data_IF_032930344391
#
_entry.id   IF_032930344391
#
_cell.length_a   1.000
_cell.length_b   1.000
_cell.length_c   1.000
_cell.angle_alpha   90.00
_cell.angle_beta   90.00
_cell.angle_gamma   90.00
#
_symmetry.space_group_name_H-M   'P 1'
#
loop_
_entity.id
_entity.type
_entity.pdbx_description
1 polymer ?
#
# COMPACT_ATOMS: atom_id res chain seq x y z
N UNK A 1 -39.44 -25.42 30.89
CA UNK A 1 -39.53 -23.12 30.57
C UNK A 1 -37.86 -23.13 30.62
N UNK A 2 -36.58 -23.06 31.85
CA UNK A 2 -35.31 -22.68 31.16
C UNK A 2 -35.00 -23.55 30.19
N UNK A 3 -35.19 -24.77 29.37
CA UNK A 3 -34.64 -25.65 28.03
C UNK A 3 -34.74 -24.64 27.36
N UNK A 4 -35.77 -24.16 26.91
CA UNK A 4 -36.32 -23.80 26.12
C UNK A 4 -35.97 -22.09 25.50
N UNK A 5 -35.30 -21.30 26.93
CA UNK A 5 -34.71 -20.42 26.64
C UNK A 5 -33.07 -20.31 26.32
N UNK A 6 -32.91 -21.43 26.86
CA UNK A 6 -31.37 -21.46 26.55
C UNK A 6 -31.63 -22.43 25.14
N UNK A 7 -32.18 -22.77 24.51
CA UNK A 7 -32.61 -23.19 23.10
C UNK A 7 -32.51 -21.86 22.58
N UNK A 8 -33.65 -21.12 22.91
CA UNK A 8 -33.93 -19.65 22.10
C UNK A 8 -32.74 -18.78 22.02
N UNK A 9 -32.02 -18.93 23.29
CA UNK A 9 -30.82 -17.88 22.99
C UNK A 9 -29.45 -18.72 22.47
N UNK A 10 -29.31 -20.11 22.12
CA UNK A 10 -28.43 -20.86 21.71
C UNK A 10 -28.65 -20.19 19.77
N UNK A 11 -30.19 -20.52 19.88
CA UNK A 11 -30.41 -19.79 18.13
C UNK A 11 -30.11 -18.52 17.65
N UNK A 12 -30.36 -18.01 18.87
CA UNK A 12 -30.32 -16.36 18.56
C UNK A 12 -29.03 -15.92 18.13
N UNK A 13 -27.95 -16.48 19.11
CA UNK A 13 -26.02 -16.64 18.99
C UNK A 13 -25.86 -17.06 17.68
N UNK A 14 -26.32 -17.94 17.30
CA UNK A 14 -25.62 -18.95 15.99
C UNK A 14 -26.22 -17.78 14.76
N UNK A 15 -27.25 -17.31 14.71
CA UNK A 15 -28.02 -16.65 13.52
C UNK A 15 -27.33 -15.00 13.76
N UNK A 16 -26.61 -14.93 15.23
CA UNK A 16 -25.71 -13.62 15.35
C UNK A 16 -24.63 -13.39 14.62
N UNK A 17 -23.96 -15.35 14.77
CA UNK A 17 -22.47 -15.75 14.36
C UNK A 17 -22.45 -15.64 12.72
N UNK A 18 -23.84 -16.29 12.15
CA UNK A 18 -23.54 -16.32 10.85
C UNK A 18 -23.97 -15.03 10.26
N UNK A 19 -24.67 -14.39 10.49
CA UNK A 19 -24.89 -12.90 9.96
C UNK A 19 -23.62 -12.43 10.15
N UNK A 20 -22.81 -12.32 11.53
CA UNK A 20 -21.39 -11.70 11.94
C UNK A 20 -20.67 -12.14 10.77
N UNK A 21 -20.35 -13.45 10.15
CA UNK A 21 -19.95 -14.04 9.19
C UNK A 21 -20.09 -13.56 7.52
N UNK A 22 -21.34 -13.44 7.43
CA UNK A 22 -21.81 -12.91 5.96
C UNK A 22 -21.35 -11.66 6.04
N UNK A 23 -21.58 -10.72 7.03
CA UNK A 23 -21.15 -9.12 7.03
C UNK A 23 -19.61 -9.00 7.07
N UNK A 24 -18.77 -9.67 7.26
CA UNK A 24 -17.69 -9.43 7.76
C UNK A 24 -16.54 -10.48 6.52
N UNK A 25 -17.15 -11.08 6.16
CA UNK A 25 -16.34 -12.24 5.07
C UNK A 25 -16.03 -11.69 4.05
N UNK A 26 -15.06 -11.16 3.23
CA UNK A 26 -14.73 -10.18 2.22
C UNK A 26 -15.32 -11.66 1.25
N UNK A 27 -15.53 -10.38 0.14
CA UNK A 27 -15.90 -11.35 -1.46
C UNK A 27 -15.22 -11.01 -2.36
N UNK A 28 -14.27 -11.86 -2.60
CA UNK A 28 -13.42 -11.54 -3.39
C UNK A 28 -13.96 -12.27 -5.30
N UNK A 29 -14.31 -11.24 -6.35
CA UNK A 29 -14.41 -11.91 -7.12
C UNK A 29 -13.30 -12.75 -7.75
N UNK A 30 -13.33 -13.68 -8.79
CA UNK A 30 -12.50 -14.02 -9.75
C UNK A 30 -12.30 -12.80 -10.94
N UNK A 31 -11.19 -13.04 -11.42
CA UNK A 31 -10.51 -12.05 -12.96
C UNK A 31 -11.22 -13.06 -13.99
N UNK A 32 -11.56 -11.85 -14.84
CA UNK A 32 -12.14 -12.34 -16.08
C UNK A 32 -10.64 -12.58 -16.80
N UNK A 33 -11.13 -13.91 -17.99
CA UNK A 33 -10.10 -13.84 -19.00
C UNK A 33 -8.84 -14.94 -18.18
N UNK A 34 -8.30 -15.74 -19.50
CA UNK A 34 -7.53 -17.05 -18.60
C UNK A 34 -6.33 -16.47 -18.03
N UNK A 35 -5.79 -15.46 -18.64
CA UNK A 35 -4.49 -15.25 -17.90
C UNK A 35 -4.74 -14.75 -16.42
N UNK A 36 -5.34 -13.90 -16.38
CA UNK A 36 -5.82 -13.08 -14.85
C UNK A 36 -6.26 -13.98 -13.82
N UNK A 37 -6.88 -15.12 -14.43
CA UNK A 37 -7.39 -16.53 -13.83
C UNK A 37 -6.25 -17.03 -13.42
N UNK A 38 -5.66 -17.46 -14.10
CA UNK A 38 -4.39 -18.64 -13.81
C UNK A 38 -3.37 -17.87 -12.85
N UNK A 39 -3.15 -16.46 -12.94
CA UNK A 39 -1.97 -15.50 -12.22
C UNK A 39 -3.14 -15.57 -10.50
N UNK A 40 -4.49 -15.35 -10.79
CA UNK A 40 -4.69 -15.61 -9.54
C UNK A 40 -4.98 -16.29 -8.62
N UNK A 41 -4.99 -17.40 -8.90
CA UNK A 41 -4.50 -18.75 -8.07
C UNK A 41 -3.75 -18.47 -6.90
N UNK A 42 -4.30 -19.19 -6.01
CA UNK A 42 -3.33 -19.06 -4.92
C UNK A 42 -2.04 -19.78 -4.93
N UNK A 43 -0.93 -19.26 -4.43
CA UNK A 43 0.35 -19.57 -4.05
C UNK A 43 0.38 -21.07 -3.78
N UNK A 44 1.46 -21.75 -3.66
CA UNK A 44 1.80 -22.95 -3.22
C UNK A 44 2.56 -22.91 -2.08
N UNK A 45 3.18 -21.74 -1.48
CA UNK A 45 4.39 -21.56 -0.58
C UNK A 45 3.81 -21.29 0.97
N UNK A 46 3.48 -21.86 1.84
CA UNK A 46 2.77 -21.38 3.55
C UNK A 46 3.60 -20.37 4.00
N UNK A 47 2.46 -19.47 4.21
CA UNK A 47 3.25 -18.43 5.06
C UNK A 47 3.69 -18.32 6.49
N UNK A 48 4.86 -17.75 7.12
CA UNK A 48 5.32 -17.44 8.01
C UNK A 48 4.59 -15.94 8.55
N UNK A 49 4.87 -15.83 9.89
CA UNK A 49 4.70 -13.95 9.93
C UNK A 49 6.00 -14.63 11.27
N UNK A 50 6.47 -12.96 11.51
CA UNK A 50 6.65 -12.68 12.97
C UNK A 50 6.72 -11.07 13.29
N UNK A 51 6.52 -11.30 14.31
CA UNK A 51 6.76 -9.15 14.75
C UNK A 51 7.67 -8.95 14.51
N UNK A 52 8.04 -7.15 14.11
CA UNK A 52 9.01 -6.52 14.45
C UNK A 52 8.81 -5.34 15.43
N UNK A 53 9.96 -5.52 16.19
CA UNK A 53 10.16 -4.31 17.28
C UNK A 53 11.52 -3.54 17.15
N UNK A 54 11.52 -2.48 16.10
CA UNK A 54 12.69 -1.90 16.17
C UNK A 54 12.71 -0.72 16.75
N UNK A 55 14.05 -0.46 17.26
CA UNK A 55 13.75 1.06 17.56
C UNK A 55 15.19 1.77 17.04
N UNK A 56 15.28 2.67 16.37
CA UNK A 56 16.39 3.59 15.71
C UNK A 56 16.55 4.52 16.63
N UNK A 57 17.91 4.61 17.92
CA UNK A 57 18.68 5.33 18.39
C UNK A 57 18.87 6.86 17.81
N UNK A 58 19.32 6.97 16.04
CA UNK A 58 19.95 8.05 15.93
C UNK A 58 19.26 8.80 15.71
N UNK A 59 17.95 8.48 15.28
CA UNK A 59 16.82 9.59 15.11
C UNK A 59 15.47 9.79 15.99
N UNK A 60 14.98 11.22 16.24
CA UNK A 60 14.18 11.29 17.04
C UNK A 60 12.56 10.87 16.73
N UNK A 61 11.72 11.09 17.32
CA UNK A 61 10.51 11.00 16.95
C UNK A 61 9.97 12.59 17.51
N UNK A 62 9.01 13.39 17.09
CA UNK A 62 9.53 14.97 17.09
C UNK A 62 7.87 14.68 18.14
N UNK A 63 7.91 16.21 18.74
CA UNK A 63 6.76 16.39 19.66
C UNK A 63 5.80 16.44 18.85
N UNK A 64 4.46 16.20 19.36
CA UNK A 64 2.85 16.24 18.54
C UNK A 64 1.98 15.91 19.82
N UNK A 65 1.23 17.01 19.42
CA UNK A 65 0.21 17.64 20.10
C UNK A 65 0.38 17.01 21.79
N UNK A 66 0.11 16.62 22.48
CA UNK A 66 0.61 16.54 24.01
C UNK A 66 1.59 15.30 24.42
N UNK A 67 2.04 14.91 22.90
CA UNK A 67 3.31 14.02 23.29
C UNK A 67 4.48 14.36 22.92
N UNK A 68 5.40 14.33 24.21
CA UNK A 68 6.21 15.74 23.47
C UNK A 68 7.54 15.47 22.93
N UNK A 69 7.13 14.11 22.26
CA UNK A 69 8.57 13.13 21.31
C UNK A 69 9.38 12.85 22.19
N UNK A 70 10.37 12.05 21.74
CA UNK A 70 11.28 11.19 22.08
C UNK A 70 12.53 10.86 21.48
N UNK A 71 13.57 10.70 22.04
CA UNK A 71 14.96 10.41 21.28
C UNK A 71 15.29 9.47 20.67
N UNK A 72 14.51 8.57 20.12
CA UNK A 72 14.29 7.77 19.34
C UNK A 72 13.19 7.54 18.50
N UNK A 73 13.18 6.85 17.43
CA UNK A 73 11.62 6.36 16.74
C UNK A 73 11.86 4.87 17.20
N UNK A 74 10.62 4.06 17.52
CA UNK A 74 9.91 2.99 18.02
C UNK A 74 8.95 2.68 16.23
N UNK A 75 9.58 1.74 15.29
CA UNK A 75 9.22 0.79 13.99
C UNK A 75 8.46 -0.59 14.74
N UNK A 76 7.26 -0.73 15.25
CA UNK A 76 6.94 -2.08 15.29
C UNK A 76 5.84 -2.18 14.02
N UNK A 77 5.84 -3.82 14.21
CA UNK A 77 5.05 -3.56 12.80
C UNK A 77 5.29 -5.44 12.44
N UNK A 78 5.60 -5.98 11.16
CA UNK A 78 5.02 -7.65 10.67
C UNK A 78 6.11 -7.89 9.80
N UNK A 79 6.09 -9.31 9.36
CA UNK A 79 6.79 -9.59 8.74
C UNK A 79 6.72 -10.92 8.36
N UNK A 80 6.04 -11.18 7.37
CA UNK A 80 5.63 -12.00 6.51
C UNK A 80 6.39 -12.75 5.49
N UNK A 81 6.68 -14.06 5.22
CA UNK A 81 7.62 -14.65 4.64
C UNK A 81 7.34 -15.95 3.93
N UNK A 82 7.60 -16.72 2.97
CA UNK A 82 7.58 -17.83 2.47
C UNK A 82 8.59 -18.98 3.61
N UNK A 83 7.53 -20.36 4.37
CA UNK A 83 8.01 -20.78 4.79
C UNK A 83 8.86 -21.61 4.44
N UNK A 84 8.64 -22.26 2.94
CA UNK A 84 9.76 -23.01 2.58
C UNK A 84 11.18 -21.85 1.68
N UNK A 85 12.32 -22.80 2.11
CA UNK A 85 13.65 -22.10 1.61
C UNK A 85 14.13 -22.33 0.63
N UNK A 86 13.17 -23.64 -0.36
CA UNK A 86 14.16 -24.40 -1.77
C UNK A 86 13.92 -23.51 -2.65
N UNK A 87 12.94 -22.46 -3.00
CA UNK A 87 12.69 -21.70 -3.54
C UNK A 87 13.96 -20.27 -3.94
N UNK A 88 14.11 -20.08 -2.47
CA UNK A 88 14.39 -18.44 -2.42
C UNK A 88 16.19 -18.43 -3.04
N UNK A 89 16.61 -17.62 -2.93
CA UNK A 89 16.08 -16.41 -1.64
C UNK A 89 15.18 -15.25 -2.70
N UNK A 90 14.10 -14.70 -2.24
CA UNK A 90 12.50 -14.45 -2.32
C UNK A 90 12.82 -12.48 -2.60
N UNK A 91 12.43 -12.07 -3.31
CA UNK A 91 12.58 -10.69 -3.03
C UNK A 91 11.60 -10.41 -2.01
N UNK A 92 12.08 -8.93 -1.67
CA UNK A 92 11.57 -8.16 -0.40
C UNK A 92 10.58 -6.94 -1.14
N UNK A 93 9.68 -6.72 -0.35
CA UNK A 93 8.76 -6.01 -0.55
C UNK A 93 8.49 -5.31 0.90
N UNK A 94 8.96 -3.50 1.15
CA UNK A 94 8.76 -2.78 2.49
C UNK A 94 7.45 -2.14 1.54
N UNK A 95 6.43 -2.30 2.78
CA UNK A 95 4.91 -1.98 2.65
C UNK A 95 4.81 -0.61 3.80
N UNK A 96 4.37 0.63 3.09
CA UNK A 96 4.27 1.78 3.91
C UNK A 96 2.19 1.96 4.20
N UNK A 97 1.72 1.91 5.18
CA UNK A 97 0.30 2.19 5.72
C UNK A 97 0.08 3.59 5.14
N UNK A 98 -0.79 3.61 4.66
CA UNK A 98 -1.75 5.25 4.63
C UNK A 98 -1.95 5.74 5.87
N UNK A 99 -2.09 7.17 5.70
CA UNK A 99 -2.39 7.84 7.10
C UNK A 99 -3.39 7.21 8.32
N UNK A 100 -3.57 7.29 9.24
CA UNK A 100 -4.50 7.19 10.68
C UNK A 100 -4.45 5.36 10.07
N UNK A 101 -3.99 4.74 9.53
CA UNK A 101 -4.01 3.38 9.23
C UNK A 101 -3.16 2.83 10.12
N UNK A 102 -2.27 1.16 9.56
CA UNK A 102 -1.80 0.28 10.14
C UNK A 102 -1.23 -0.71 9.43
N UNK A 103 -0.21 -1.43 9.59
CA UNK A 103 0.32 -2.63 9.01
C UNK A 103 -0.86 -3.47 8.90
N UNK A 104 -1.79 -3.36 9.29
CA UNK A 104 -2.88 -4.70 8.55
C UNK A 104 -3.89 -4.00 7.26
N UNK A 105 -3.16 -2.88 7.28
CA UNK A 105 -3.95 -2.10 5.62
C UNK A 105 -3.75 -2.82 4.87
N UNK A 106 -2.90 -3.30 3.85
CA UNK A 106 -1.99 -4.45 3.10
C UNK A 106 -2.14 -5.54 3.04
N UNK A 107 -3.15 -6.14 4.09
CA UNK A 107 -3.53 -7.58 4.58
C UNK A 107 -4.10 -8.45 3.26
N UNK A 108 -4.88 -7.71 2.57
CA UNK A 108 -4.98 -8.42 1.19
C UNK A 108 -3.75 -8.74 0.07
N UNK A 109 -3.16 -8.49 0.20
CA UNK A 109 -1.77 -7.99 -0.77
C UNK A 109 -0.43 -9.05 0.29
N UNK A 110 -0.70 -8.94 1.43
CA UNK A 110 0.31 -10.11 2.04
C UNK A 110 -0.22 -11.66 1.74
N UNK A 111 -1.51 -11.83 1.97
CA UNK A 111 -1.96 -13.53 1.85
C UNK A 111 -1.81 -13.39 0.51
N UNK A 112 -1.74 -12.69 -0.45
CA UNK A 112 -1.87 -12.99 -1.92
C UNK A 112 -0.20 -13.07 -2.62
N UNK A 113 0.50 -12.39 -2.07
CA UNK A 113 2.55 -11.99 -2.38
C UNK A 113 3.17 -12.77 -1.45
N UNK A 114 2.63 -13.28 -0.61
CA UNK A 114 3.62 -14.02 0.41
C UNK A 114 3.58 -15.61 -0.26
N UNK A 115 2.31 -16.39 -0.24
CA UNK A 115 2.60 -17.44 -0.94
C UNK A 115 3.30 -17.65 -2.64
N UNK A 116 3.40 -16.65 -2.84
CA UNK A 116 3.77 -16.31 -4.15
C UNK A 116 5.34 -16.10 -4.28
N UNK A 117 6.01 -15.82 -2.82
CA UNK A 117 6.96 -16.29 -3.19
C UNK A 117 7.74 -15.07 -3.02
N UNK A 118 7.20 -14.07 -2.21
CA UNK A 118 8.02 -12.60 -1.71
C UNK A 118 8.15 -12.78 -0.11
N UNK A 119 8.57 -11.86 0.35
CA UNK A 119 9.08 -11.23 1.49
C UNK A 119 8.45 -10.17 1.65
N UNK A 120 7.39 -9.97 2.77
CA UNK A 120 6.49 -8.22 2.86
C UNK A 120 7.21 -7.93 4.40
N UNK A 121 7.54 -6.78 4.63
CA UNK A 121 7.89 -5.79 5.71
C UNK A 121 6.60 -4.98 5.89
N UNK A 122 6.08 -4.50 6.77
CA UNK A 122 5.58 -3.39 7.12
C UNK A 122 5.59 -2.56 8.46
N UNK A 123 5.59 -1.34 8.86
CA UNK A 123 5.65 -1.00 9.90
C UNK A 123 4.99 -0.34 10.37
N UNK A 124 4.30 0.58 11.71
CA UNK A 124 3.43 1.74 12.10
C UNK A 124 4.81 2.57 12.11
N UNK A 125 4.21 3.46 11.19
CA UNK A 125 4.66 4.70 11.38
C UNK A 125 4.94 5.46 12.55
N UNK A 126 5.44 6.14 13.34
CA UNK A 126 5.72 6.52 14.74
C UNK A 126 4.31 7.78 15.06
N UNK A 127 4.36 8.91 14.09
CA UNK A 127 3.62 9.55 14.09
C UNK A 127 2.36 9.97 13.10
N UNK A 128 2.15 8.49 12.17
CA UNK A 128 0.87 8.78 10.83
C UNK A 128 0.18 7.84 12.10
N UNK A 129 0.80 6.44 11.69
CA UNK A 129 -0.07 5.53 12.35
C UNK A 129 -1.68 6.08 13.13
N UNK A 130 -2.84 5.18 12.86
CA UNK A 130 -3.46 5.23 13.66
C UNK A 130 -3.74 5.17 15.53
N UNK A 131 -2.54 4.63 16.02
CA UNK A 131 -2.29 4.36 16.82
C UNK A 131 -1.10 5.50 17.47
N UNK A 132 -0.78 6.29 16.64
CA UNK A 132 0.28 7.29 17.07
C UNK A 132 0.04 8.54 18.63
N UNK A 133 1.12 8.71 19.15
CA UNK A 133 0.82 9.47 20.24
C UNK A 133 0.45 11.00 19.89
N UNK A 134 -0.19 11.69 20.81
CA UNK A 134 -1.03 12.98 20.34
C UNK A 134 -1.75 12.87 19.24
N UNK A 135 -2.36 11.91 18.61
CA UNK A 135 -3.11 12.08 17.51
C UNK A 135 -2.51 11.44 16.08
N UNK A 136 -2.92 10.85 14.99
CA UNK A 136 -2.18 10.98 13.94
C UNK A 136 -1.82 11.83 12.92
N UNK A 137 -0.56 12.46 12.77
CA UNK A 137 -0.25 13.94 11.94
C UNK A 137 0.88 13.44 10.70
N UNK A 138 0.54 14.04 9.67
CA UNK A 138 1.11 13.45 8.23
C UNK A 138 2.65 14.13 7.95
N UNK A 139 2.76 15.34 9.35
CA UNK A 139 3.89 16.13 9.56
C UNK A 139 4.97 15.34 9.50
N UNK A 140 4.72 14.19 9.54
CA UNK A 140 6.03 13.00 10.02
C UNK A 140 6.78 12.34 8.44
N UNK A 141 6.02 12.54 7.31
CA UNK A 141 6.39 11.64 6.34
C UNK A 141 7.63 12.17 5.34
N UNK A 142 8.05 13.26 6.16
CA UNK A 142 9.14 13.73 5.42
C UNK A 142 10.03 12.60 6.19
N UNK A 143 10.38 11.83 7.17
CA UNK A 143 10.97 10.92 7.85
C UNK A 143 10.81 9.79 7.42
N UNK A 144 9.88 9.06 6.87
CA UNK A 144 9.26 7.86 6.65
C UNK A 144 10.52 7.30 5.19
N UNK A 145 11.08 7.85 4.69
CA UNK A 145 12.14 7.22 4.15
C UNK A 145 13.12 6.92 5.24
N UNK A 146 13.52 7.97 5.68
CA UNK A 146 14.72 7.42 6.57
C UNK A 146 13.78 5.77 7.86
N UNK A 147 12.93 5.98 7.86
CA UNK A 147 12.24 4.53 8.69
C UNK A 147 12.34 3.34 7.46
N UNK A 148 11.71 3.23 6.49
CA UNK A 148 12.09 2.77 5.00
C UNK A 148 13.31 1.80 5.29
N UNK A 149 14.60 2.66 4.98
CA UNK A 149 16.10 2.68 4.94
C UNK A 149 16.55 1.93 6.23
N UNK A 150 16.02 2.32 7.61
CA UNK A 150 16.56 1.63 8.63
C UNK A 150 15.61 -0.07 8.96
N UNK A 151 14.41 -0.03 8.61
CA UNK A 151 13.71 -1.39 8.58
C UNK A 151 14.83 -2.18 7.42
N UNK A 152 14.88 -1.85 5.86
CA UNK A 152 16.06 -2.40 5.14
C UNK A 152 16.63 -2.81 6.41
N UNK A 153 17.79 -1.67 6.32
CA UNK A 153 18.93 -2.21 7.53
C UNK A 153 19.07 -3.24 8.47
N UNK A 154 17.81 -3.35 8.83
CA UNK A 154 18.01 -4.44 10.47
C UNK A 154 17.43 -6.06 9.51
N UNK A 155 16.20 -5.88 8.57
CA UNK A 155 15.58 -7.12 7.74
C UNK A 155 17.59 -7.51 7.60
N UNK A 156 18.37 -6.90 6.24
CA UNK A 156 19.30 -7.45 5.10
C UNK A 156 20.82 -7.69 6.50
N UNK A 157 20.48 -7.17 7.87
CA UNK A 157 21.42 -8.03 8.99
C UNK A 157 21.21 -9.29 9.06
N UNK A 158 19.51 -9.44 9.47
CA UNK A 158 19.00 -10.90 10.04
C UNK A 158 19.16 -11.94 8.58
N UNK A 159 19.24 -11.29 7.78
CA UNK A 159 19.36 -12.07 6.39
C UNK A 159 20.62 -12.73 5.72
N UNK A 160 21.78 -11.89 6.70
CA UNK A 160 23.42 -12.20 7.02
C UNK A 160 24.11 -13.15 8.08
N UNK A 161 23.09 -12.89 9.12
CA UNK A 161 23.51 -13.74 10.54
C UNK A 161 22.71 -15.15 10.54
N UNK A 162 23.86 -15.91 10.24
CA UNK A 162 23.86 -17.40 10.51
C UNK A 162 22.89 -17.71 11.80
N UNK A 163 21.91 -18.55 11.68
CA UNK A 163 20.70 -18.89 12.94
C UNK A 163 19.61 -17.77 13.21
N UNK A 164 19.49 -16.57 12.51
CA UNK A 164 18.45 -16.44 11.81
C UNK A 164 17.15 -16.87 11.28
N UNK A 165 15.89 -16.17 11.37
CA UNK A 165 15.09 -16.78 10.52
C UNK A 165 14.99 -16.57 9.00
N UNK A 166 15.57 -15.07 8.86
CA UNK A 166 15.92 -14.93 7.78
C UNK A 166 17.30 -14.70 7.11
N UNK A 167 18.35 -15.65 7.79
CA UNK A 167 19.66 -16.03 6.93
C UNK A 167 19.15 -16.75 5.75
N UNK A 168 19.92 -15.72 4.62
CA UNK A 168 19.66 -16.20 3.51
C UNK A 168 18.72 -16.42 2.44
N UNK A 169 17.21 -15.52 3.21
CA UNK A 169 15.77 -15.85 2.83
C UNK A 169 15.56 -14.64 1.69
N UNK A 170 16.59 -13.90 1.88
CA UNK A 170 16.08 -12.39 1.51
C UNK A 170 17.13 -11.91 0.21
N UNK A 171 16.41 -11.81 -1.31
CA UNK A 171 17.37 -11.51 -2.49
C UNK A 171 18.04 -9.75 -1.80
N UNK A 172 19.14 -9.43 -1.71
CA UNK A 172 19.08 -7.93 -1.42
C UNK A 172 19.44 -7.42 -2.95
N UNK A 173 18.74 -7.96 -3.89
CA UNK A 173 19.14 -7.12 -5.53
C UNK A 173 17.42 -7.12 -5.83
N UNK A 174 16.82 -7.79 -4.94
CA UNK A 174 15.18 -7.86 -5.63
C UNK A 174 14.46 -6.95 -4.55
N UNK A 175 14.67 -5.64 -4.10
CA UNK A 175 13.86 -4.83 -3.02
C UNK A 175 12.86 -3.97 -3.86
N UNK A 176 11.24 -3.96 -3.39
CA UNK A 176 10.87 -2.77 -3.86
C UNK A 176 10.29 -2.40 -2.38
N UNK A 177 9.90 -0.82 -2.70
CA UNK A 177 8.17 -0.45 -1.70
C UNK A 177 7.04 -0.49 -2.63
N UNK A 178 6.50 -0.69 -1.41
CA UNK A 178 4.75 -0.22 -2.17
C UNK A 178 4.43 0.37 -0.79
N UNK A 179 3.29 1.17 -1.04
CA UNK A 179 2.36 1.83 -0.02
C UNK A 179 1.20 2.22 -0.77
N UNK A 180 -0.01 2.88 0.14
CA UNK A 180 -0.88 3.02 0.09
C UNK A 180 -1.25 4.67 0.59
N UNK A 181 -1.88 5.69 -0.31
CA UNK A 181 -1.96 6.84 0.21
C UNK A 181 -0.97 7.82 0.60
N UNK A 182 -0.73 7.70 1.79
CA UNK A 182 0.41 8.81 2.63
C UNK A 182 1.49 7.64 2.25
N UNK A 183 1.08 6.40 2.74
CA UNK A 183 2.62 5.01 2.25
C UNK A 183 2.87 5.29 0.80
N UNK A 184 1.87 5.29 -0.14
CA UNK A 184 2.16 6.16 -1.69
C UNK A 184 3.10 6.70 -1.88
N UNK A 185 3.01 8.16 -1.26
CA UNK A 185 4.09 9.43 -1.20
C UNK A 185 5.47 8.53 -0.04
N UNK A 186 5.34 7.60 0.82
CA UNK A 186 6.69 7.49 1.34
C UNK A 186 7.07 6.68 0.59
N UNK A 187 6.69 5.87 -0.45
CA UNK A 187 7.58 4.98 -1.82
C UNK A 187 7.87 5.70 -2.32
N UNK A 188 6.85 6.69 -3.16
CA UNK A 188 8.10 7.77 -4.29
C UNK A 188 8.93 8.43 -3.28
N UNK A 189 8.58 8.98 -2.33
CA UNK A 189 10.18 9.89 -1.39
C UNK A 189 10.99 8.67 -1.48
N UNK A 190 11.28 7.73 -0.90
CA UNK A 190 12.33 6.17 -0.59
C UNK A 190 12.99 5.76 -2.56
N UNK A 191 11.75 6.18 -3.49
CA UNK A 191 12.11 5.93 -4.42
C UNK A 191 13.15 6.83 -5.21
N UNK A 192 12.17 8.33 -5.20
CA UNK A 192 12.82 9.44 -5.76
C UNK A 192 13.72 10.65 -5.33
N UNK A 193 13.01 10.57 -4.09
CA UNK A 193 13.58 12.01 -3.59
C UNK A 193 15.41 12.20 -3.32
N UNK A 194 16.19 13.23 -3.90
CA UNK A 194 16.99 13.06 -4.15
C UNK A 194 17.89 12.94 -2.90
N UNK A 195 17.73 13.64 -1.81
CA UNK A 195 18.20 13.34 -0.49
C UNK A 195 17.99 12.28 0.25
N UNK A 196 16.98 11.74 0.24
CA UNK A 196 16.47 10.55 0.92
C UNK A 196 16.30 9.12 0.15
N UNK A 197 16.07 9.12 -1.23
CA UNK A 197 16.06 7.94 -1.51
C UNK A 197 16.96 6.86 -1.39
N UNK A 198 16.78 5.44 -1.35
CA UNK A 198 17.35 4.32 -0.98
C UNK A 198 18.21 3.89 -2.01
N UNK A 199 19.10 3.83 -2.84
CA UNK A 199 19.34 3.21 -4.14
C UNK A 199 19.30 1.62 -3.94
N UNK A 200 19.06 1.28 -3.15
CA UNK A 200 19.20 -0.30 -3.00
C UNK A 200 17.65 -0.94 -3.46
N UNK A 201 16.64 0.36 -3.25
CA UNK A 201 15.45 0.25 -4.15
C UNK A 201 15.32 -0.04 -5.65
N UNK A 202 14.91 -1.19 -6.38
CA UNK A 202 15.00 -1.81 -7.42
C UNK A 202 13.71 -1.32 -7.94
N UNK A 203 12.41 -1.31 -7.21
CA UNK A 203 11.17 -1.50 -7.98
C UNK A 203 10.42 -0.32 -6.81
N UNK A 204 9.14 0.43 -7.42
CA UNK A 204 8.23 1.18 -6.27
C UNK A 204 6.84 0.88 -7.13
N UNK A 205 5.77 0.83 -6.36
CA UNK A 205 5.05 1.20 -6.30
C UNK A 205 3.99 1.94 -5.75
N UNK A 206 3.41 3.05 -6.12
CA UNK A 206 2.74 4.02 -5.47
C UNK A 206 0.83 3.72 -5.52
N UNK A 207 -0.06 3.21 -4.47
CA UNK A 207 -1.37 3.17 -4.69
C UNK A 207 -2.05 4.09 -4.08
N UNK A 208 -3.11 5.13 -4.93
CA UNK A 208 -3.42 6.37 -4.92
C UNK A 208 -2.53 7.26 -3.72
N UNK A 209 -1.00 7.08 -4.29
CA UNK A 209 -0.54 8.38 -3.28
C UNK A 209 -0.23 9.53 -3.90
N UNK A 210 -0.46 10.52 -3.15
CA UNK A 210 0.11 11.96 -3.26
C UNK A 210 1.02 12.30 -4.38
N UNK A 211 0.62 13.20 -5.52
CA UNK A 211 1.54 13.52 -6.14
C UNK A 211 1.47 14.80 -7.38
N UNK A 212 0.44 15.59 -6.74
CA UNK A 212 0.51 16.73 -7.39
C UNK A 212 1.15 17.42 -7.85
N UNK A 213 2.16 17.69 -6.28
CA UNK A 213 3.08 18.81 -5.87
C UNK A 213 4.80 18.07 -6.95
N UNK A 214 4.59 16.63 -7.40
CA UNK A 214 6.30 16.32 -7.67
C UNK A 214 6.37 16.44 -9.33
N UNK A 215 7.35 17.35 -9.67
CA UNK A 215 7.29 17.49 -10.85
C UNK A 215 8.09 16.27 -11.50
N UNK A 216 8.38 16.43 -13.06
CA UNK A 216 9.25 15.54 -13.63
C UNK A 216 10.64 15.98 -12.99
N UNK A 217 11.23 17.13 -12.41
CA UNK A 217 12.58 16.76 -12.34
C UNK A 217 12.60 15.70 -10.94
N UNK A 218 11.58 15.73 -10.08
CA UNK A 218 11.44 14.75 -8.92
C UNK A 218 12.14 13.66 -9.53
N UNK A 219 11.02 13.08 -10.50
CA UNK A 219 11.01 11.53 -10.97
C UNK A 219 12.46 11.46 -12.02
N UNK A 220 13.24 12.30 -12.36
CA UNK A 220 14.39 12.29 -13.18
C UNK A 220 15.19 11.67 -12.48
N UNK A 221 15.17 11.78 -10.74
CA UNK A 221 16.72 11.28 -10.12
C UNK A 221 16.91 10.00 -10.20
N UNK A 222 15.92 9.08 -11.07
CA UNK A 222 15.98 7.43 -10.71
C UNK A 222 15.21 7.00 -12.26
N UNK A 223 15.76 6.19 -12.61
CA UNK A 223 15.20 5.52 -13.89
C UNK A 223 14.45 4.45 -13.54
N UNK A 224 14.72 3.76 -11.97
CA UNK A 224 14.07 2.66 -11.63
C UNK A 224 12.41 2.18 -12.23
N UNK A 225 11.90 1.30 -12.76
CA UNK A 225 10.73 0.52 -12.88
C UNK A 225 9.64 1.16 -11.61
N UNK A 226 8.37 2.17 -12.21
CA UNK A 226 7.62 2.87 -10.82
C UNK A 226 6.26 2.53 -11.77
N UNK A 227 5.15 1.70 -10.53
CA UNK A 227 3.68 1.58 -11.40
C UNK A 227 2.91 2.56 -10.04
N UNK A 228 2.00 3.15 -10.71
CA UNK A 228 1.25 4.11 -9.98
C UNK A 228 -0.53 3.25 -10.34
N UNK A 229 -1.38 2.70 -9.11
CA UNK A 229 -2.35 2.75 -9.03
C UNK A 229 -3.04 3.37 -8.79
N UNK A 230 -4.32 3.79 -9.15
CA UNK A 230 -5.20 4.97 -8.49
C UNK A 230 -6.60 4.42 -9.26
N UNK A 231 -7.97 5.04 -8.22
CA UNK A 231 -9.16 4.92 -8.43
C UNK A 231 -10.27 6.05 -9.44
N UNK A 232 -10.38 5.84 -10.27
CA UNK A 232 -10.77 6.74 -10.91
C UNK A 232 -12.41 7.75 -10.52
N UNK A 233 -12.46 7.21 -9.09
CA UNK A 233 -13.90 7.73 -8.25
C UNK A 233 -12.76 8.09 -6.88
N UNK A 234 -11.57 8.28 -6.82
CA UNK A 234 -10.89 8.73 -5.65
C UNK A 234 -11.28 9.89 -5.26
N UNK A 235 -11.87 10.19 -3.99
CA UNK A 235 -12.37 11.50 -3.81
C UNK A 235 -11.17 12.13 -2.72
N UNK A 236 -10.34 11.14 -2.19
CA UNK A 236 -9.41 11.76 -1.16
C UNK A 236 -8.14 11.98 -1.55
N UNK A 237 -7.72 11.12 -2.41
CA UNK A 237 -6.36 11.85 -3.59
C UNK A 237 -6.90 11.60 -5.21
N UNK A 238 -7.71 13.43 -5.71
CA UNK A 238 -7.97 13.50 -7.01
C UNK A 238 -7.55 12.74 -7.89
N UNK A 239 -8.43 11.58 -8.63
CA UNK A 239 -7.33 11.16 -9.56
C UNK A 239 -6.85 11.90 -10.97
N UNK A 240 -7.17 13.27 -11.14
CA UNK A 240 -7.53 14.28 -12.37
C UNK A 240 -6.13 15.09 -11.91
N UNK A 241 -5.76 15.37 -10.79
CA UNK A 241 -5.05 15.94 -10.07
C UNK A 241 -3.40 15.48 -9.61
N UNK A 242 -3.70 13.86 -9.00
CA UNK A 242 -2.82 13.06 -8.60
C UNK A 242 -2.11 12.05 -9.27
N UNK A 243 -2.80 11.72 -10.26
CA UNK A 243 -2.39 10.01 -10.74
C UNK A 243 -2.33 10.30 -12.37
N UNK A 244 -3.66 11.33 -13.08
CA UNK A 244 -3.68 10.99 -14.58
C UNK A 244 -2.25 11.89 -14.99
N UNK A 245 -1.75 12.96 -14.79
CA UNK A 245 -0.36 13.85 -15.07
C UNK A 245 0.58 12.60 -14.17
N UNK A 246 0.99 11.34 -14.20
CA UNK A 246 1.69 10.61 -13.67
C UNK A 246 2.96 10.30 -14.99
N UNK A 247 2.17 9.90 -16.00
CA UNK A 247 3.15 9.41 -17.55
C UNK A 247 3.93 11.02 -17.92
N UNK A 248 3.14 11.79 -17.82
CA UNK A 248 3.85 12.98 -18.47
C UNK A 248 5.02 13.47 -17.21
N UNK A 249 5.04 13.55 -16.53
CA UNK A 249 5.72 13.80 -15.08
C UNK A 249 6.71 12.48 -14.99
N UNK A 250 6.86 11.45 -15.32
CA UNK A 250 7.37 10.43 -15.43
C UNK A 250 7.47 8.67 -16.30
N UNK A 251 8.44 9.80 -17.65
CA UNK A 251 7.98 8.93 -19.15
C UNK A 251 8.29 7.05 -19.27
N UNK A 252 9.00 6.72 -17.84
CA UNK A 252 9.12 5.32 -17.29
C UNK A 252 7.81 4.59 -16.37
N UNK A 253 7.12 5.65 -15.87
CA UNK A 253 6.12 5.32 -15.10
C UNK A 253 5.00 4.54 -16.20
N UNK A 254 4.41 3.28 -15.32
CA UNK A 254 2.93 2.52 -15.41
C UNK A 254 1.77 3.21 -14.99
N UNK A 255 0.79 3.90 -15.24
CA UNK A 255 0.05 4.07 -14.70
C UNK A 255 -1.71 3.49 -14.73
N UNK A 256 -1.62 2.51 -13.60
CA UNK A 256 -3.10 1.55 -13.79
C UNK A 256 -4.12 2.59 -13.05
N UNK A 257 -5.07 2.83 -14.33
CA UNK A 257 -6.12 3.50 -13.69
C UNK A 257 -7.34 2.15 -13.29
N UNK A 258 -7.88 2.01 -12.01
CA UNK A 258 -9.39 1.57 -11.91
C UNK A 258 -9.95 2.65 -11.97
N UNK A 259 -11.14 1.91 -13.02
CA UNK A 259 -12.23 2.88 -13.87
C UNK A 259 -13.61 2.57 -12.29
N UNK A 260 -14.02 3.69 -11.68
CA UNK A 260 -14.47 3.45 -10.31
C UNK A 260 -14.01 3.17 -9.30
N UNK A 261 -12.88 2.93 -9.15
CA UNK A 261 -12.05 2.82 -7.95
C UNK A 261 -12.10 3.75 -7.11
N UNK A 262 -12.10 3.82 -5.94
CA UNK A 262 -12.00 4.79 -4.79
C UNK A 262 -11.09 4.65 -3.72
N UNK A 263 -10.67 5.32 -3.04
CA UNK A 263 -9.32 5.79 -2.02
C UNK A 263 -9.56 4.91 -1.01
N UNK A 264 -10.54 4.64 -0.75
CA UNK A 264 -10.84 3.55 0.61
C UNK A 264 -10.78 1.63 0.11
N UNK A 265 -11.12 2.05 -1.06
CA UNK A 265 -11.34 0.21 -1.66
C UNK A 265 -10.01 -0.22 -1.98
N UNK A 266 -9.14 0.63 -1.79
CA UNK A 266 -7.79 -0.08 -1.28
C UNK A 266 -7.68 -0.93 -0.10
N UNK A 267 -8.28 0.12 0.71
CA UNK A 267 -7.40 -0.83 1.93
C UNK A 267 -8.45 -2.31 2.50
N UNK A 268 -7.50 -3.04 3.19
CA UNK A 268 -8.15 -4.56 3.50
C UNK A 268 -9.36 -4.58 4.13
N UNK A 269 -9.91 -3.36 4.80
CA UNK A 269 -11.08 -3.71 5.64
C UNK A 269 -12.12 -3.41 4.82
N UNK A 270 -12.27 -2.50 3.64
CA UNK A 270 -13.25 -2.01 2.52
C UNK A 270 -14.02 -3.43 2.02
N UNK A 271 -13.06 -4.01 1.72
CA UNK A 271 -13.59 -5.24 0.97
C UNK A 271 -14.43 -6.42 1.98
N UNK A 272 -14.85 -6.18 3.50
CA UNK A 272 -15.90 -6.66 4.23
C UNK A 272 -17.10 -5.81 4.10
N UNK A 273 -17.12 -5.31 5.57
CA UNK A 273 -18.04 -4.15 5.84
C UNK A 273 -18.42 -3.17 4.82
N UNK A 274 -17.56 -2.06 4.18
CA UNK A 274 -17.90 -1.36 3.67
C UNK A 274 -18.17 -1.66 2.06
N UNK A 275 -18.13 -2.80 1.87
CA UNK A 275 -18.88 -3.46 0.22
C UNK A 275 -20.08 -3.72 0.28
N UNK A 276 -21.02 -2.75 1.36
CA UNK A 276 -22.42 -2.29 1.46
C UNK A 276 -22.82 -0.83 1.03
N UNK A 277 -21.49 -0.12 0.86
CA UNK A 277 -21.91 1.13 0.58
C UNK A 277 -21.41 1.28 -0.79
N UNK A 278 -21.80 2.60 -1.68
CA UNK A 278 -21.92 2.31 -2.93
C UNK A 278 -20.85 3.11 -2.61
N UNK A 279 -20.60 4.13 -2.35
CA UNK A 279 -19.28 4.66 -2.63
C UNK A 279 -18.06 5.02 -1.12
N UNK A 280 -17.05 4.08 -1.05
CA UNK A 280 -16.69 3.76 0.45
C UNK A 280 -16.07 5.69 0.70
N UNK A 281 -15.52 6.22 0.04
CA UNK A 281 -15.05 7.81 0.14
C UNK A 281 -15.91 8.62 0.84
N UNK A 282 -16.99 8.38 1.14
CA UNK A 282 -18.37 9.22 1.32
C UNK A 282 -18.60 9.39 2.78
N UNK A 283 -17.50 7.72 3.65
CA UNK A 283 -17.67 7.72 5.05
C UNK A 283 -16.26 8.63 5.70
N UNK A 284 -15.55 8.50 5.05
CA UNK A 284 -13.85 8.93 5.39
C UNK A 284 -13.82 10.66 5.05
N UNK A 285 -14.84 11.06 4.08
CA UNK A 285 -14.16 12.72 3.19
C UNK A 285 -14.58 13.68 4.98
N UNK A 286 -16.34 13.46 5.26
CA UNK A 286 -16.63 14.33 6.50
C UNK A 286 -15.48 14.29 7.69
N UNK A 287 -14.64 13.18 7.75
CA UNK A 287 -13.64 13.21 9.17
C UNK A 287 -12.24 14.19 8.43
N UNK A 288 -12.21 13.95 7.13
CA UNK A 288 -10.93 14.92 6.43
C UNK A 288 -11.38 16.14 6.29
N UNK A 289 -12.77 16.47 6.51
CA UNK A 289 -12.83 18.07 5.90
C UNK A 289 -13.00 18.55 7.00
N UNK A 290 -13.43 17.58 8.59
CA UNK A 290 -12.86 18.21 9.88
C UNK A 290 -11.71 18.23 10.31
N UNK A 291 -10.93 17.54 9.74
CA UNK A 291 -9.61 17.78 10.63
C UNK A 291 -8.69 18.65 9.64
N UNK A 292 -8.99 19.19 8.70
CA UNK A 292 -8.62 20.32 8.15
C UNK A 292 -9.19 21.75 8.43
N UNK A 293 -10.37 21.52 8.99
CA UNK A 293 -10.87 22.70 9.08
C UNK A 293 -10.44 22.51 10.46
N UNK A 294 -9.66 22.34 11.39
CA UNK A 294 -9.09 22.15 12.92
C UNK A 294 -7.81 22.44 12.84
N UNK A 295 -7.03 22.69 11.40
CA UNK A 295 -5.93 23.31 10.94
C UNK A 295 -5.16 22.13 10.72
N UNK A 296 -5.29 20.54 10.38
CA UNK A 296 -4.49 19.27 10.02
C UNK A 296 -3.94 20.45 8.45
N UNK A 297 -2.80 20.09 8.50
CA UNK A 297 -2.18 20.69 7.33
C UNK A 297 -2.38 19.24 6.19
N UNK A 298 -2.59 19.84 4.90
CA UNK A 298 -2.59 18.85 4.07
C UNK A 298 -1.00 18.27 3.54
N UNK A 299 -1.05 16.99 3.23
CA UNK A 299 0.36 16.61 3.10
C UNK A 299 1.56 17.23 2.15
N UNK A 300 0.84 18.40 1.22
CA UNK A 300 1.68 19.17 0.54
C UNK A 300 2.20 20.35 1.09
N UNK A 301 1.78 20.64 2.37
CA UNK A 301 2.35 21.63 2.76
C UNK A 301 3.49 21.12 3.92
N UNK A 302 3.68 19.88 3.75
CA UNK A 302 5.15 18.95 4.95
C UNK A 302 5.84 18.99 4.23
N UNK A 303 6.40 18.91 3.00
CA UNK A 303 7.18 18.39 2.43
C UNK A 303 8.04 20.25 1.59
N UNK A 304 8.50 20.82 2.38
CA UNK A 304 9.04 22.39 1.84
C UNK A 304 9.02 22.49 0.77
N UNK A 305 8.35 23.26 -0.17
CA UNK A 305 8.44 23.73 -1.52
C UNK A 305 9.97 23.81 -1.94
N UNK A 306 10.60 23.01 -2.80
CA UNK A 306 12.36 23.07 -3.11
C UNK A 306 12.13 22.58 -4.62
N UNK A 307 12.46 23.31 -5.57
CA UNK A 307 12.85 23.34 -7.22
C UNK A 307 13.52 22.50 -7.62
N UNK A 308 14.76 22.55 -6.85
CA UNK A 308 15.77 22.08 -7.32
C UNK A 308 15.59 20.39 -6.65
N UNK A 309 14.94 19.99 -5.71
CA UNK A 309 14.70 18.57 -5.99
C UNK A 309 13.36 18.09 -6.37
N UNK A 310 12.77 19.03 -7.05
CA UNK A 310 11.50 18.87 -7.95
C UNK A 310 10.08 18.62 -6.73
N UNK A 311 9.94 19.64 -5.84
CA UNK A 311 9.10 19.57 -4.78
C UNK A 311 8.36 20.76 -5.54
N UNK A 312 6.84 21.23 -5.96
CA UNK A 312 6.72 22.37 -5.99
C UNK A 312 4.99 22.70 -4.94
N UNK A 313 4.78 23.78 -4.98
CA UNK A 313 3.80 24.44 -3.88
C UNK A 313 2.07 23.72 -4.89
N UNK A 314 2.03 23.03 -5.87
CA UNK A 314 0.62 22.79 -6.51
C UNK A 314 0.54 22.04 -5.04
N UNK A 315 -1.26 22.08 -5.03
CA UNK A 315 -2.05 21.47 -3.86
C UNK A 315 -3.22 20.93 -4.88
N UNK A 316 -4.09 19.75 -4.30
CA UNK A 316 -5.12 19.85 -4.67
C UNK A 316 -6.17 19.20 -3.17
N UNK A 317 -7.25 19.68 -2.96
CA UNK A 317 -7.64 19.97 -2.10
C UNK A 317 -8.88 18.02 -1.51
N UNK A 318 -8.65 17.34 -1.06
CA UNK A 318 -9.31 16.40 -0.82
C UNK A 318 -11.09 16.67 -0.54
N UNK A 319 -11.26 15.58 -0.54
CA UNK A 319 -13.02 15.39 -0.77
C UNK A 319 -14.13 16.89 -1.01
N UNK A 320 -13.62 17.16 -2.28
CA UNK A 320 -14.28 17.79 -3.30
C UNK A 320 -15.56 17.59 -3.63
N UNK A 321 -15.82 16.52 -3.96
CA UNK A 321 -17.11 15.84 -4.26
C UNK A 321 -18.32 15.62 -4.22
N UNK A 322 -19.31 16.73 -4.78
CA UNK A 322 -20.11 16.82 -4.52
C UNK A 322 -21.50 15.75 -4.15
N UNK A 323 -21.48 14.87 -5.27
CA UNK A 323 -21.94 13.52 -5.27
C UNK A 323 -20.57 12.10 -5.94
N UNK A 324 -21.41 11.93 -5.03
CA UNK A 324 -20.91 10.33 -4.92
C UNK A 324 -21.58 9.19 -5.67
N UNK A 325 -20.97 9.14 -7.04
CA UNK A 325 -21.30 7.72 -7.76
C UNK A 325 -21.18 6.80 -7.06
N UNK A 326 -22.07 5.73 -7.56
CA UNK A 326 -21.62 4.01 -7.49
C UNK A 326 -20.52 3.43 -7.86
N UNK A 327 -18.99 3.43 -6.84
CA UNK A 327 -18.25 3.17 -7.26
C UNK A 327 -18.07 1.48 -7.60
N UNK A 328 -16.50 1.07 -8.11
CA UNK A 328 -16.30 -0.33 -7.70
C UNK A 328 -16.38 -0.66 -6.79
N UNK A 329 -16.61 -2.29 -6.54
CA UNK A 329 -16.42 -2.57 -5.62
C UNK A 329 -15.29 -2.82 -4.67
N UNK A 330 -15.16 -2.73 -3.44
CA UNK A 330 -14.11 -2.99 -3.07
C UNK A 330 -13.02 -4.34 -3.30
N UNK A 331 -13.88 -5.76 -2.88
CA UNK A 331 -13.60 -6.65 -3.69
C UNK A 331 -12.64 -7.03 -4.92
N UNK A 332 -13.56 -5.97 -5.90
CA UNK A 332 -12.74 -6.12 -7.28
C UNK A 332 -12.07 -5.17 -7.28
N UNK A 333 -11.78 -3.72 -6.71
CA UNK A 333 -10.70 -2.96 -6.65
C UNK A 333 -9.17 -4.04 -6.22
N UNK A 334 -9.86 -4.55 -4.86
CA UNK A 334 -8.35 -5.38 -4.25
C UNK A 334 -7.79 -6.39 -5.47
N UNK A 335 -8.63 -7.24 -5.89
CA UNK A 335 -8.74 -8.59 -6.80
C UNK A 335 -7.48 -7.49 -7.82
N UNK A 336 -7.91 -6.53 -8.72
CA UNK A 336 -7.22 -6.09 -9.71
C UNK A 336 -6.06 -5.50 -9.29
N UNK A 337 -6.08 -4.95 -8.55
CA UNK A 337 -5.07 -4.14 -7.52
C UNK A 337 -3.68 -5.52 -7.59
N UNK A 338 -4.13 -6.75 -7.09
CA UNK A 338 -3.19 -7.74 -6.68
C UNK A 338 -2.58 -8.29 -7.69
N UNK A 339 -3.67 -8.15 -8.94
CA UNK A 339 -3.13 -8.78 -10.53
C UNK A 339 -2.23 -7.90 -10.66
N UNK A 340 -2.15 -6.36 -10.91
CA UNK A 340 -1.38 -5.60 -11.12
C UNK A 340 -0.28 -5.44 -10.41
N UNK A 341 -0.20 -5.50 -9.42
CA UNK A 341 1.19 -5.70 -8.17
C UNK A 341 1.74 -7.04 -8.80
N UNK A 342 1.32 -7.70 -8.61
CA UNK A 342 2.33 -8.99 -9.07
C UNK A 342 2.59 -9.14 -10.26
N UNK A 343 2.49 -9.41 -11.62
CA UNK A 343 2.59 -8.90 -13.25
C UNK A 343 3.76 -7.89 -12.98
N UNK A 344 3.06 -6.38 -12.28
CA UNK A 344 4.71 -5.66 -12.40
C UNK A 344 5.69 -5.89 -11.49
N UNK A 345 5.48 -6.85 -10.36
CA UNK A 345 6.81 -7.37 -9.59
C UNK A 345 7.27 -8.51 -10.79
N UNK A 346 7.03 -9.25 -11.10
CA UNK A 346 7.02 -10.06 -11.70
C UNK A 346 8.30 -10.18 -13.11
N UNK A 347 7.57 -9.09 -13.97
CA UNK A 347 8.47 -8.45 -14.79
C UNK A 347 9.56 -7.84 -14.72
N UNK A 348 10.02 -7.70 -13.76
CA UNK A 348 10.84 -6.68 -12.66
C UNK A 348 11.78 -7.51 -12.26
N UNK A 349 11.23 -8.40 -11.58
CA UNK A 349 11.94 -9.82 -10.44
C UNK A 349 12.26 -10.92 -11.13
N UNK A 350 11.07 -11.84 -11.41
CA UNK A 350 11.21 -12.83 -11.55
C UNK A 350 12.75 -13.29 -12.36
N UNK A 351 12.82 -14.54 -12.08
CA UNK A 351 14.44 -15.23 -12.44
C UNK A 351 14.47 -15.30 -13.96
N UNK A 352 13.62 -16.52 -14.20
CA UNK A 352 13.19 -16.23 -15.90
C UNK A 352 12.91 -15.40 -16.59
N UNK A 353 13.92 -14.70 -17.42
CA UNK A 353 13.67 -13.87 -18.25
C UNK A 353 12.44 -13.98 -19.51
N UNK A 354 12.28 -14.81 -19.36
CA UNK A 354 10.78 -15.65 -20.57
C UNK A 354 9.16 -15.23 -19.54
N UNK A 355 9.67 -15.73 -18.06
CA UNK A 355 8.92 -15.35 -16.78
C UNK A 355 8.21 -13.44 -16.84
N UNK A 356 9.73 -12.92 -16.78
CA UNK A 356 9.52 -11.62 -16.76
C UNK A 356 8.94 -10.71 -18.25
N UNK A 357 9.21 -11.56 -19.56
CA UNK A 357 8.36 -10.72 -20.46
C UNK A 357 6.71 -11.13 -20.90
N UNK A 358 6.72 -12.44 -19.90
CA UNK A 358 5.46 -12.78 -20.46
C UNK A 358 4.33 -11.77 -18.86
N UNK A 359 5.15 -11.21 -18.45
CA UNK A 359 4.24 -10.45 -17.08
C UNK A 359 4.40 -9.26 -17.27
N UNK A 360 5.24 -8.56 -18.65
CA UNK A 360 5.58 -7.53 -18.97
C UNK A 360 4.01 -7.09 -20.18
N UNK A 361 4.12 -8.36 -21.15
CA UNK A 361 3.03 -8.22 -22.01
C UNK A 361 2.17 -8.46 -21.40
N UNK A 362 1.53 -9.19 -20.15
CA UNK A 362 0.08 -8.83 -19.33
C UNK A 362 -0.30 -7.97 -19.06
N UNK A 363 0.61 -7.20 -18.28
CA UNK A 363 0.37 -6.27 -17.75
C UNK A 363 0.23 -4.55 -18.55
N UNK A 364 1.25 -4.43 -19.83
CA UNK A 364 0.89 -3.35 -20.54
C UNK A 364 -0.09 -3.89 -21.74
N UNK A 365 -0.29 -4.99 -22.02
CA UNK A 365 -1.10 -5.57 -23.09
C UNK A 365 -2.45 -6.46 -23.08
N UNK A 366 -2.49 -6.86 -21.66
CA UNK A 366 -3.61 -8.09 -21.74
C UNK A 366 -4.76 -7.62 -20.93
N UNK A 367 -3.74 -7.06 -19.39
CA UNK A 367 -4.70 -6.85 -18.19
C UNK A 367 -6.06 -5.94 -18.60
N UNK A 368 -5.91 -5.04 -19.24
CA UNK A 368 -7.11 -4.14 -19.91
C UNK A 368 -7.99 -4.66 -20.81
N UNK A 369 -7.33 -5.41 -21.78
CA UNK A 369 -8.45 -6.35 -22.51
C UNK A 369 -9.02 -7.80 -21.65
N UNK A 370 -8.52 -8.37 -20.32
CA UNK A 370 -8.85 -9.45 -20.10
C UNK A 370 -10.10 -8.39 -18.61
N UNK A 371 -9.70 -7.47 -18.20
CA UNK A 371 -10.04 -6.48 -17.05
C UNK A 371 -10.82 -5.14 -17.93
N UNK A 372 -11.91 -4.82 -18.20
CA UNK A 372 -12.71 -3.66 -18.79
C UNK A 372 -12.29 -2.43 -17.74
N UNK A 373 -12.68 -2.85 -16.26
CA UNK A 373 -12.25 -1.61 -15.43
C UNK A 373 -11.16 -1.22 -15.23
N UNK A 374 -9.91 -1.46 -16.19
CA UNK A 374 -8.32 -1.29 -16.25
C UNK A 374 -8.26 -0.28 -17.08
N UNK A 375 -7.63 0.91 -16.96
CA UNK A 375 -7.17 1.76 -18.28
C UNK A 375 -5.25 1.28 -17.90
N UNK A 376 -4.64 2.06 -18.71
CA UNK A 376 -2.92 1.95 -18.93
C UNK A 376 -2.71 3.07 -19.38
N UNK A 377 -1.60 3.72 -18.90
CA UNK A 377 -1.32 4.24 -19.29
C UNK A 377 0.44 4.33 -19.24
N UNK A 378 1.23 5.16 -20.37
CA UNK A 378 2.77 5.16 -20.24
C UNK A 378 3.32 6.48 -20.26
#
# INVERSE_FOLDING_TARGET
>A
MVKRIVQALLVTLALVAIAAAYVFNPVLPTPSGPQGAALYQPGELGMAREPLALTDDRRATMANGEFAGQPFRELNGELWYPRDRAEGPYPLILYSHGFMSSVSEGAYLVDFLVPKGYVIAAVDYPLSSGGAPGGPTVNDVGNQPGDVSFVLDQLLARNSTEGDSLFGLIDPQRIAVAGLSLGGLTSQLTAFHRDSRDPRIAAAVSIAGPAVFLTPEFFSTSSMPFMMIAGSADAIIPYEAHAAPIPQKSPQSLLVTLQGGTHVGFASIASTFMRWFHHPDELVCPMLVQGLENGDAPAEEMLLPDAEIGISTDAAMPCTMTEFERAMRPGEQQMLTRLAMLSFLESVFAADPARRAQMETFLISELAQEQPSVLLSM
#
